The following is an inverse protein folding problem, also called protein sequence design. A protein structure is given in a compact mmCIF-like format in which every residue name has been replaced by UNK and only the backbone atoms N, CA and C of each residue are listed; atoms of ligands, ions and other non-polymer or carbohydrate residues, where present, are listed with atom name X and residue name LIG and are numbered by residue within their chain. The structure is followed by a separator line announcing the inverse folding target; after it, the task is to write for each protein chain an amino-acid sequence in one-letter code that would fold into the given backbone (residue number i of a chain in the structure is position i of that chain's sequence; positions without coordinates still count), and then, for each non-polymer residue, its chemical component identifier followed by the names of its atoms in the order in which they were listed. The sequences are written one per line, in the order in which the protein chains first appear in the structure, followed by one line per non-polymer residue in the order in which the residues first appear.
data_IF_418028825549
#
_entry.id   IF_418028825549
#
_cell.length_a   1.000
_cell.length_b   1.000
_cell.length_c   1.000
_cell.angle_alpha   90.00
_cell.angle_beta   90.00
_cell.angle_gamma   90.00
#
_symmetry.space_group_name_H-M   'P 1'
#
loop_
_entity.id
_entity.type
_entity.pdbx_description
1 polymer ?
#
# COMPACT_ATOMS: atom_id res chain seq x y z
N UNK A 1 -3.71 -12.44 1.65
CA UNK A 1 -2.54 -11.94 1.97
C UNK A 1 -1.92 -11.74 0.84
N UNK A 2 -1.14 -12.30 0.30
CA UNK A 2 -0.92 -12.00 -1.31
C UNK A 2 -1.36 -11.00 -2.18
N UNK A 3 -2.60 -11.60 -2.27
CA UNK A 3 -3.99 -10.29 -3.21
C UNK A 3 -3.59 -9.34 -2.99
N UNK A 4 -3.36 -8.75 -1.60
CA UNK A 4 -4.37 -7.35 -1.22
C UNK A 4 -2.79 -6.79 -1.52
N UNK A 5 -1.54 -7.41 -1.07
CA UNK A 5 -0.23 -6.55 -1.41
C UNK A 5 -0.16 -6.20 -2.48
N UNK A 6 -0.70 -7.00 -3.61
CA UNK A 6 -0.65 -6.56 -5.22
C UNK A 6 -1.80 -5.13 -5.54
N UNK A 7 -2.68 -5.23 -4.87
CA UNK A 7 -3.78 -4.48 -4.90
C UNK A 7 -3.63 -3.13 -4.19
N UNK A 8 -2.61 -2.79 -3.03
CA UNK A 8 -2.40 -1.84 -2.47
C UNK A 8 -1.28 -1.39 -3.24
N UNK A 9 -0.11 -1.70 -4.30
CA UNK A 9 0.76 -0.97 -4.77
C UNK A 9 0.05 -0.79 -5.75
N UNK A 10 -0.98 -1.39 -6.49
CA UNK A 10 -2.14 -0.73 -7.94
C UNK A 10 -2.27 0.27 -7.34
N UNK A 11 -3.09 0.40 -6.53
CA UNK A 11 -4.19 1.31 -5.90
C UNK A 11 -3.23 2.55 -5.50
N UNK A 12 -1.89 2.50 -5.05
CA UNK A 12 -0.76 3.87 -4.86
C UNK A 12 -0.58 4.33 -6.10
N UNK A 13 -0.28 3.69 -7.08
CA UNK A 13 0.25 3.79 -8.35
C UNK A 13 -0.72 4.54 -9.27
N UNK A 14 -1.73 4.04 -8.91
CA UNK A 14 -3.05 5.13 -9.39
C UNK A 14 -3.67 6.27 -8.87
N UNK A 15 -3.28 6.10 -7.60
CA UNK A 15 -3.44 7.63 -6.76
C UNK A 15 -2.14 8.53 -7.29
N UNK A 16 -0.84 8.32 -7.20
CA UNK A 16 0.19 8.80 -7.71
C UNK A 16 -0.11 9.80 -9.03
N UNK A 17 -0.41 8.64 -10.17
CA UNK A 17 -0.74 9.18 -11.21
C UNK A 17 -2.30 10.02 -11.42
N UNK A 18 -2.74 10.52 -10.67
CA UNK A 18 -4.15 11.35 -10.33
C UNK A 18 -3.82 12.29 -9.20
N UNK A 19 -3.08 12.39 -8.42
CA UNK A 19 -2.14 13.11 -8.44
C UNK A 19 -1.22 14.20 -9.07
N UNK A 20 -1.02 13.94 -10.53
CA UNK A 20 -0.53 14.62 -11.26
C UNK A 20 -1.37 15.21 -12.61
N UNK A 21 -2.47 14.96 -13.04
CA UNK A 21 -3.55 15.23 -13.25
C UNK A 21 -5.29 15.52 -12.80
N UNK A 22 -5.61 16.32 -13.62
CA UNK A 22 -6.91 16.20 -13.40
C UNK A 22 -8.13 14.97 -13.65
N UNK A 23 -8.49 14.08 -12.55
CA UNK A 23 -8.97 13.31 -13.06
C UNK A 23 -10.42 12.66 -14.03
N UNK A 24 -10.64 11.89 -14.48
CA UNK A 24 -11.70 11.63 -15.62
C UNK A 24 -12.29 10.95 -14.82
N UNK A 25 -13.34 10.58 -15.33
CA UNK A 25 -14.87 9.48 -14.60
C UNK A 25 -14.17 8.40 -14.50
N UNK A 26 -13.26 7.98 -15.54
CA UNK A 26 -12.98 6.83 -15.98
C UNK A 26 -11.70 6.13 -14.98
N UNK A 27 -11.08 7.37 -14.44
CA UNK A 27 -10.28 6.80 -13.48
C UNK A 27 -11.05 6.81 -11.99
N UNK A 28 -11.50 7.52 -11.80
CA UNK A 28 -12.78 7.20 -10.26
C UNK A 28 -13.24 5.79 -10.71
N UNK A 29 -13.39 5.52 -11.61
CA UNK A 29 -14.56 4.27 -11.42
C UNK A 29 -13.27 2.94 -11.73
N UNK A 30 -12.11 2.93 -12.17
CA UNK A 30 -10.73 2.34 -11.95
C UNK A 30 -10.27 2.12 -10.56
N UNK A 31 -10.33 3.46 -9.87
CA UNK A 31 -9.84 3.31 -8.47
C UNK A 31 -10.85 2.37 -7.55
N UNK A 32 -12.09 2.58 -7.59
CA UNK A 32 -13.38 2.17 -7.08
C UNK A 32 -13.11 0.69 -7.19
N UNK A 33 -13.16 0.45 -8.07
CA UNK A 33 -12.99 -1.18 -8.71
C UNK A 33 -11.96 -2.02 -7.58
N UNK A 34 -10.83 -1.02 -7.74
CA UNK A 34 -9.71 -1.85 -6.85
C UNK A 34 -9.94 -1.41 -5.51
N UNK A 35 -10.63 -0.49 -5.04
CA UNK A 35 -10.82 -0.31 -3.68
C UNK A 35 -11.75 -1.27 -3.20
N UNK A 36 -13.21 -1.60 -3.93
CA UNK A 36 -14.11 -2.90 -3.54
C UNK A 36 -13.48 -4.22 -3.72
N UNK A 37 -12.41 -4.63 -4.16
CA UNK A 37 -12.17 -5.79 -4.39
C UNK A 37 -10.46 -5.99 -3.08
N UNK A 38 -11.19 -5.21 -2.50
CA UNK A 38 -9.88 -5.34 -1.06
C UNK A 38 -10.75 -5.02 0.37
N UNK A 39 -10.68 -5.56 1.47
CA UNK A 39 -11.25 -5.47 2.99
C UNK A 39 -11.03 -4.14 3.63
N UNK A 40 -11.87 -3.54 3.75
CA UNK A 40 -12.61 -2.21 4.37
C UNK A 40 -11.64 -1.77 5.37
N UNK A 41 -11.14 -2.61 6.35
CA UNK A 41 -9.94 -2.31 7.18
C UNK A 41 -8.61 -1.71 6.56
N UNK A 42 -8.08 -2.98 5.50
CA UNK A 42 -7.00 -2.69 4.55
C UNK A 42 -7.07 -1.11 3.81
N UNK A 43 -8.17 -0.59 3.43
CA UNK A 43 -8.19 0.14 2.59
C UNK A 43 -8.85 1.56 3.13
N UNK A 44 -9.08 1.51 4.71
CA UNK A 44 -9.25 2.63 6.03
C UNK A 44 -7.96 2.78 6.18
N UNK A 45 -7.17 1.78 6.48
CA UNK A 45 -5.74 1.75 7.02
C UNK A 45 -5.23 2.92 5.93
N UNK A 46 -4.77 2.34 4.47
CA UNK A 46 -4.07 3.43 3.50
C UNK A 46 -4.47 4.29 3.35
N UNK A 47 -5.66 4.66 3.00
CA UNK A 47 -6.26 6.50 3.30
C UNK A 47 -6.04 7.52 4.14
N UNK A 48 -6.15 6.32 4.78
CA UNK A 48 -5.49 7.44 6.71
C UNK A 48 -3.90 7.81 6.36
N UNK A 49 -3.01 6.68 5.96
CA UNK A 49 -1.33 7.16 5.46
C UNK A 49 -1.04 7.51 3.89
N UNK A 50 -2.47 7.14 3.73
CA UNK A 50 -1.94 8.39 1.89
C UNK A 50 -2.25 9.96 2.29
N UNK A 51 -3.63 10.03 3.46
CA UNK A 51 -3.57 11.64 3.99
C UNK A 51 -2.37 12.21 4.26
N UNK A 52 -1.15 11.43 4.74
CA UNK A 52 0.10 11.86 5.62
C UNK A 52 1.04 11.45 4.54
N UNK A 53 1.08 10.66 3.92
CA UNK A 53 2.11 10.48 2.65
C UNK A 53 2.43 10.07 1.46
N UNK A 54 2.80 10.82 0.42
CA UNK A 54 2.76 10.32 -1.24
C UNK A 54 3.05 9.26 -1.06
N UNK A 55 3.28 8.34 -0.39
CA UNK A 55 3.48 6.81 -1.26
C UNK A 55 3.77 5.83 0.70
N UNK A 56 2.25 5.82 0.68
CA UNK A 56 2.49 5.18 2.17
C UNK A 56 2.14 3.60 2.13
N UNK A 57 2.73 3.07 0.72
CA UNK A 57 3.30 1.49 0.52
C UNK A 57 4.57 1.69 0.15
N UNK A 58 5.81 0.73 1.16
CA UNK A 58 6.65 0.62 0.53
C UNK A 58 7.01 -0.98 0.80
N UNK A 59 7.77 -1.56 -0.20
CA UNK A 59 8.50 -2.66 -0.29
C UNK A 59 9.65 -2.51 0.79
N UNK A 60 9.48 -4.05 1.22
CA UNK A 60 11.11 -4.92 1.92
C UNK A 60 12.20 -5.14 0.75
N UNK A 61 13.00 -4.12 0.79
CA UNK A 61 14.08 -5.13 0.15
C UNK A 61 15.58 -5.14 0.58
N UNK A 62 16.04 -6.48 0.88
CA UNK A 62 16.73 -6.92 1.98
C UNK A 62 17.16 -6.44 2.94
N UNK A 63 15.95 -6.40 3.62
CA UNK A 63 15.23 -6.36 4.89
C UNK A 63 15.45 -4.74 5.43
N UNK A 64 15.51 -4.14 4.51
CA UNK A 64 15.68 -2.25 4.65
C UNK A 64 13.88 -2.07 3.69
N UNK A 65 13.36 -0.93 4.32
CA UNK A 65 12.11 -0.22 4.04
C UNK A 65 12.46 0.67 2.80
N UNK A 66 12.15 0.35 1.51
CA UNK A 66 12.25 1.36 0.52
C UNK A 66 11.66 2.86 0.05
N UNK A 67 10.96 2.95 1.90
CA UNK A 67 10.86 4.61 1.74
C UNK A 67 11.69 4.98 2.52
N UNK A 68 12.15 4.96 3.62
CA UNK A 68 12.92 5.57 4.45
C UNK A 68 14.28 4.56 4.59
N UNK A 69 14.44 4.10 4.10
CA UNK A 69 16.14 2.89 3.93
C UNK A 69 16.18 2.89 5.43
N UNK A 70 15.26 2.64 6.49
CA UNK A 70 15.95 2.03 8.11
C UNK A 70 16.04 0.52 7.58
N UNK A 71 17.03 -0.82 8.19
CA UNK A 71 16.77 -1.69 8.27
C UNK A 71 16.08 -2.37 9.80
N UNK A 72 15.25 -3.22 9.37
CA UNK A 72 14.29 -3.72 10.29
C UNK A 72 15.44 -4.67 10.63
N UNK A 73 15.39 -4.87 12.01
CA UNK A 73 15.78 -5.95 13.19
C UNK A 73 14.72 -7.51 12.28
N UNK A 74 15.77 -8.39 12.91
CA UNK A 74 15.48 -9.53 12.31
C UNK A 74 15.19 -10.52 12.40
N UNK A 75 14.06 -9.98 13.63
CA UNK A 75 13.02 -10.59 14.33
C UNK A 75 11.67 -10.11 13.84
N UNK A 76 11.86 -8.86 13.42
CA UNK A 76 10.30 -8.14 12.77
C UNK A 76 10.48 -8.51 11.75
N UNK A 77 11.82 -8.33 10.30
CA UNK A 77 12.08 -8.80 9.25
C UNK A 77 11.48 -10.80 8.65
N UNK A 78 11.88 -11.43 10.02
CA UNK A 78 10.96 -12.31 10.07
C UNK A 78 9.84 -13.17 10.16
N UNK A 79 9.12 -12.17 11.10
CA UNK A 79 7.53 -11.92 11.07
C UNK A 79 7.46 -11.61 9.64
N UNK A 80 7.28 -10.73 9.38
CA UNK A 80 7.18 -10.08 8.08
C UNK A 80 6.68 -11.11 6.90
N UNK A 81 7.39 -12.29 7.39
CA UNK A 81 7.65 -13.17 5.91
C UNK A 81 6.69 -14.19 6.27
N UNK A 82 6.95 -14.88 7.75
CA UNK A 82 6.32 -16.22 8.17
C UNK A 82 4.50 -15.65 8.36
N UNK A 83 4.27 -14.64 8.67
CA UNK A 83 3.47 -14.13 9.26
C UNK A 83 2.34 -13.51 8.60
N UNK A 84 2.22 -13.14 7.59
CA UNK A 84 2.09 -12.33 6.94
C UNK A 84 1.36 -11.09 7.23
N UNK A 85 0.54 -11.40 8.35
CA UNK A 85 -0.17 -10.56 9.32
C UNK A 85 0.26 -10.23 10.38
N UNK A 86 1.06 -8.75 9.73
CA UNK A 86 1.18 -7.37 10.57
C UNK A 86 0.12 -6.94 11.66
N UNK A 87 -0.74 -7.81 12.33
CA UNK A 87 -1.50 -7.04 13.42
C UNK A 87 -0.39 -5.84 14.05
N UNK A 88 -0.71 -4.60 13.77
CA UNK A 88 0.07 -3.53 14.65
C UNK A 88 -1.07 -2.50 15.10
#
# INVERSE_FOLDING_TARGET
MKFETARLIQLQTLDVELGQKTPSTADIERRVKIVQAMPLEIVSRYERLRSRYQRPVARLIAGACEGCRVRLAASAAHRLRTDGAVRI
#
